data_IF_179249957908
#
_entry.id   IF_179249957908
#
_cell.length_a   1.000
_cell.length_b   1.000
_cell.length_c   1.000
_cell.angle_alpha   90.00
_cell.angle_beta   90.00
_cell.angle_gamma   90.00
#
_symmetry.space_group_name_H-M   'P 1'
#
loop_
_entity.id
_entity.type
_entity.pdbx_description
1 polymer ?
#
# COMPACT_ATOMS: atom_id res chain seq x y z
N UNK A 1 -5.92 -14.44 -4.75
CA UNK A 1 -7.08 -13.36 -5.79
C UNK A 1 -7.10 -12.09 -4.82
N UNK A 2 -6.71 -11.30 -6.03
CA UNK A 2 -6.00 -9.80 -6.12
C UNK A 2 -7.50 -9.33 -5.21
N UNK A 3 -7.80 -8.31 -4.51
CA UNK A 3 -8.27 -7.40 -4.13
C UNK A 3 -8.47 -6.10 -4.82
N UNK A 4 -9.75 -5.60 -5.19
CA UNK A 4 -9.90 -4.61 -5.84
C UNK A 4 -10.82 -3.79 -5.04
N UNK A 5 -10.79 -2.34 -5.61
CA UNK A 5 -11.42 -1.03 -4.94
C UNK A 5 -11.62 -0.06 -5.89
N UNK A 6 -12.65 0.86 -5.45
CA UNK A 6 -13.31 1.78 -6.38
C UNK A 6 -12.58 2.81 -6.23
N UNK A 7 -11.93 3.11 -5.21
CA UNK A 7 -11.00 4.40 -5.12
C UNK A 7 -9.64 4.47 -4.54
N UNK A 8 -8.69 5.13 -4.97
CA UNK A 8 -7.70 5.12 -4.69
C UNK A 8 -6.92 4.79 -3.49
N UNK A 9 -7.78 6.07 -2.45
CA UNK A 9 -7.92 5.88 -0.88
C UNK A 9 -8.35 4.75 -0.23
N UNK A 10 -9.61 4.02 -0.82
CA UNK A 10 -9.59 3.00 0.04
C UNK A 10 -8.98 1.64 -0.51
N UNK A 11 -8.01 1.79 -1.61
CA UNK A 11 -7.04 0.58 -1.80
C UNK A 11 -5.88 0.82 -1.13
N UNK A 12 -5.40 2.50 -0.44
CA UNK A 12 -4.47 2.57 -0.20
C UNK A 12 -4.66 2.25 1.65
N UNK A 13 -5.39 2.82 2.34
CA UNK A 13 -6.24 2.27 3.45
C UNK A 13 -6.27 0.56 3.79
N UNK A 14 -7.24 0.30 2.87
CA UNK A 14 -6.66 -1.30 3.06
C UNK A 14 -5.73 -1.94 2.79
N UNK A 15 -5.05 -1.74 2.07
CA UNK A 15 -3.41 -2.22 1.39
C UNK A 15 -3.00 -2.45 2.09
N UNK A 16 -2.29 -0.62 2.55
CA UNK A 16 -1.05 0.29 2.65
C UNK A 16 -1.34 0.16 4.34
N UNK A 17 -2.22 0.88 4.62
CA UNK A 17 -2.15 1.57 6.06
C UNK A 17 -2.81 0.56 6.99
N UNK A 18 -3.48 -0.71 6.82
CA UNK A 18 -4.19 -1.16 7.74
C UNK A 18 -2.87 -2.22 8.15
N UNK A 19 -2.23 -2.71 6.76
CA UNK A 19 -1.35 -3.90 7.00
C UNK A 19 0.01 -3.15 7.73
N UNK A 20 0.60 -1.41 7.73
CA UNK A 20 1.69 -1.19 8.13
C UNK A 20 1.04 -0.66 9.70
N UNK A 21 -0.44 -0.27 10.09
CA UNK A 21 -0.85 -0.28 11.76
C UNK A 21 -1.03 -1.80 12.49
N UNK A 22 -1.15 -2.52 11.92
CA UNK A 22 -0.78 -4.14 12.38
C UNK A 22 0.09 -4.65 12.78
N UNK A 23 1.34 -3.75 12.29
CA UNK A 23 2.26 -4.30 12.55
C UNK A 23 3.09 -3.28 13.86
N UNK A 24 2.55 -2.54 14.49
CA UNK A 24 2.59 -1.46 15.80
C UNK A 24 2.97 -0.46 14.66
N UNK A 25 3.44 0.10 13.97
CA UNK A 25 3.94 1.17 13.34
C UNK A 25 2.90 2.07 12.94
N UNK A 26 2.55 3.19 12.79
CA UNK A 26 1.84 4.33 12.28
C UNK A 26 2.03 5.03 10.63
N UNK A 27 0.77 5.05 10.15
CA UNK A 27 1.08 5.74 8.82
C UNK A 27 1.45 6.89 8.81
N UNK A 28 1.93 7.80 9.84
CA UNK A 28 3.00 9.03 10.32
C UNK A 28 4.23 8.69 9.94
N UNK A 29 4.44 7.28 9.92
CA UNK A 29 6.30 7.33 10.04
C UNK A 29 6.36 6.88 8.42
N UNK A 30 5.60 7.13 7.12
CA UNK A 30 6.03 6.20 6.32
C UNK A 30 5.43 7.23 5.21
N UNK A 31 5.77 7.32 4.07
CA UNK A 31 5.16 8.20 2.85
C UNK A 31 4.65 7.62 2.01
N UNK A 32 3.19 7.10 2.86
CA UNK A 32 2.16 6.95 2.06
C UNK A 32 2.12 6.57 0.22
N UNK A 33 2.16 8.03 0.39
CA UNK A 33 1.50 8.28 -0.93
C UNK A 33 2.62 7.45 -2.20
N UNK A 34 3.86 7.64 -1.72
CA UNK A 34 5.20 7.07 -2.64
C UNK A 34 5.21 5.76 -2.44
N UNK A 35 4.71 4.95 -1.46
CA UNK A 35 4.38 3.98 -1.26
C UNK A 35 3.22 3.36 -1.91
N UNK A 36 2.08 3.91 -2.14
CA UNK A 36 0.87 3.41 -3.02
C UNK A 36 1.54 3.56 -4.51
N UNK A 37 2.27 4.89 -5.01
CA UNK A 37 2.51 5.04 -5.99
C UNK A 37 3.61 3.22 -7.07
N UNK A 38 4.18 3.32 -5.90
CA UNK A 38 5.35 1.81 -5.98
C UNK A 38 4.27 0.39 -6.06
N UNK A 39 3.00 0.27 -4.71
CA UNK A 39 2.89 -0.87 -5.03
C UNK A 39 1.05 -1.14 -5.79
N UNK A 40 0.44 -0.05 -6.11
CA UNK A 40 -1.24 -0.12 -6.20
C UNK A 40 -0.74 -0.10 -7.58
N UNK A 41 -1.70 -0.66 -8.38
CA UNK A 41 -2.24 -0.68 -9.72
C UNK A 41 -3.20 0.38 -10.28
N UNK A 42 -3.31 0.52 -11.01
CA UNK A 42 -4.21 2.00 -11.54
C UNK A 42 -5.83 1.87 -11.64
N UNK A 43 -6.53 2.41 -12.13
CA UNK A 43 -8.26 2.37 -11.71
C UNK A 43 -7.99 1.18 -12.88
N UNK A 44 -7.52 0.71 -13.86
CA UNK A 44 -7.93 0.04 -14.77
C UNK A 44 -7.77 -0.99 -13.60
N UNK A 45 -6.79 -1.65 -12.81
CA UNK A 45 -6.72 -2.73 -12.63
C UNK A 45 -7.55 -2.97 -11.21
N UNK A 46 -8.56 -1.68 -10.83
CA UNK A 46 -9.09 -1.80 -9.57
C UNK A 46 -8.19 -0.73 -8.32
N UNK A 47 -6.86 -0.77 -8.39
CA UNK A 47 -6.31 -0.50 -7.49
C UNK A 47 -5.77 -1.57 -7.11
N UNK A 48 -5.44 -2.22 -7.59
CA UNK A 48 -5.18 -3.61 -6.89
C UNK A 48 -3.68 -3.83 -6.49
N UNK A 49 -3.22 -4.92 -5.37
CA UNK A 49 -1.37 -4.32 -5.24
C UNK A 49 -1.21 -5.18 -6.55
N UNK A 50 0.05 -4.90 -7.05
CA UNK A 50 0.48 -5.15 -7.92
C UNK A 50 2.37 -5.71 -7.53
N UNK A 51 2.49 -6.07 -6.86
CA UNK A 51 3.88 -6.70 -5.81
C UNK A 51 3.46 -7.41 -4.81
N UNK A 52 4.21 -8.67 -5.30
CA UNK A 52 4.47 -9.26 -3.84
C UNK A 52 4.43 -9.00 -2.61
N UNK A 53 4.60 -9.67 -1.42
CA UNK A 53 4.31 -9.31 0.06
C UNK A 53 6.04 -8.99 0.08
N UNK A 54 7.01 -9.55 -0.37
CA UNK A 54 8.14 -9.27 0.03
C UNK A 54 8.35 -8.22 -0.47
N UNK A 55 8.10 -7.51 -1.34
CA UNK A 55 8.44 -6.46 -2.30
C UNK A 55 7.90 -5.79 -1.46
N UNK A 56 6.39 -5.57 -1.49
CA UNK A 56 5.61 -4.58 -0.39
C UNK A 56 6.72 -4.24 0.44
N UNK A 57 6.63 -5.35 1.44
CA UNK A 57 7.40 -4.84 3.19
C UNK A 57 8.88 -3.89 2.81
N UNK A 58 10.15 -4.37 1.46
CA UNK A 58 10.96 -3.59 1.29
C UNK A 58 10.65 -2.24 0.73
N UNK A 59 9.61 -2.12 -0.42
CA UNK A 59 8.72 -0.85 -0.63
C UNK A 59 8.91 0.52 0.54
N UNK A 60 7.74 -0.37 1.62
CA UNK A 60 7.70 0.26 2.93
C UNK A 60 8.73 0.93 3.43
N UNK A 61 9.60 -0.25 3.67
CA UNK A 61 11.14 0.08 4.48
C UNK A 61 11.84 1.35 3.95
N UNK A 62 11.79 1.25 2.67
CA UNK A 62 12.80 2.45 1.69
C UNK A 62 11.71 3.87 1.98
N UNK A 63 10.63 3.64 2.08
CA UNK A 63 9.92 5.04 2.68
C UNK A 63 9.43 5.45 3.60
N UNK A 64 10.47 5.02 4.64
CA UNK A 64 10.33 5.21 6.54
C UNK A 64 11.16 6.45 6.52
N UNK A 65 10.00 7.21 7.00
CA UNK A 65 10.53 9.27 7.13
C UNK A 65 11.54 9.06 8.47
#
# INVERSE_FOLDING_TARGET
MARTYTTRDEAIYREIIEAIEAGDATRDQYDIEAIADAVLGDYEDGFALKVEESEFWDTVAAYAI
#
